data_IF_638307760002
#
_entry.id   IF_638307760002
#
_cell.length_a   1.000
_cell.length_b   1.000
_cell.length_c   1.000
_cell.angle_alpha   90.00
_cell.angle_beta   90.00
_cell.angle_gamma   90.00
#
_symmetry.space_group_name_H-M   'P 1'
#
loop_
_entity.id
_entity.type
_entity.pdbx_description
1 polymer ?
#
# COMPACT_ATOMS: atom_id res chain seq x y z
N UNK A 1 -13.70 1.51 -1.64
CA UNK A 1 -12.30 1.98 -0.86
C UNK A 1 -13.35 1.56 1.00
N UNK A 2 -12.44 1.27 2.03
CA UNK A 2 -12.31 1.48 3.22
C UNK A 2 -13.08 2.96 3.36
N UNK A 3 -14.45 2.61 4.53
CA UNK A 3 -14.99 4.17 4.98
C UNK A 3 -14.51 4.28 6.47
N UNK A 4 -13.95 5.07 7.00
CA UNK A 4 -13.54 5.44 8.26
C UNK A 4 -14.48 6.84 8.55
N UNK A 5 -15.49 7.15 7.88
CA UNK A 5 -16.61 7.82 8.44
C UNK A 5 -17.58 7.16 8.53
N UNK A 6 -17.65 5.83 8.35
CA UNK A 6 -18.57 4.87 8.92
C UNK A 6 -18.18 4.06 9.26
N UNK A 7 -18.13 3.75 10.89
CA UNK A 7 -17.38 2.92 11.50
C UNK A 7 -17.85 1.58 11.51
N UNK A 8 -18.84 1.43 11.29
CA UNK A 8 -20.16 0.34 12.02
C UNK A 8 -20.46 -0.22 10.02
N UNK A 9 -20.53 0.25 9.49
CA UNK A 9 -20.10 -0.48 7.90
C UNK A 9 -20.22 -1.86 7.50
N UNK A 10 -19.95 -2.62 7.58
CA UNK A 10 -19.32 -4.39 7.67
C UNK A 10 -18.53 -3.56 6.25
N UNK A 11 -16.85 -3.70 6.23
CA UNK A 11 -15.88 -3.70 5.73
C UNK A 11 -15.16 -5.22 5.28
N UNK A 12 -14.41 -4.94 4.37
CA UNK A 12 -13.98 -6.25 3.51
C UNK A 12 -12.67 -5.93 3.46
N UNK A 13 -11.66 -6.70 4.10
CA UNK A 13 -9.91 -7.00 3.60
C UNK A 13 -9.81 -8.04 2.93
N UNK A 14 -8.95 -8.20 2.26
CA UNK A 14 -8.14 -9.08 1.47
C UNK A 14 -6.90 -8.96 1.55
N UNK A 15 -6.02 -9.47 2.55
CA UNK A 15 -4.30 -9.61 2.36
C UNK A 15 -4.04 -10.43 1.84
N UNK A 16 -3.34 -10.55 1.28
CA UNK A 16 -2.35 -11.37 0.36
C UNK A 16 -0.93 -11.80 0.44
N UNK A 17 -0.12 -12.32 1.64
CA UNK A 17 1.20 -12.31 1.89
C UNK A 17 0.51 -12.15 3.70
N UNK A 18 0.70 -12.91 4.55
CA UNK A 18 0.68 -12.47 5.66
C UNK A 18 1.75 -12.58 6.71
N UNK A 19 3.12 -12.95 6.12
CA UNK A 19 4.05 -12.51 6.87
C UNK A 19 4.39 -12.52 8.54
N UNK A 20 4.51 -11.89 9.31
CA UNK A 20 4.73 -11.63 10.47
C UNK A 20 2.86 -11.32 11.05
N UNK A 21 2.01 -11.17 10.49
CA UNK A 21 0.83 -10.93 10.74
C UNK A 21 0.69 -9.24 11.36
N UNK A 22 1.78 -8.33 11.22
CA UNK A 22 1.33 -7.26 11.87
C UNK A 22 0.40 -6.67 11.67
N UNK A 23 -0.12 -6.06 10.63
CA UNK A 23 -1.15 -5.75 9.38
C UNK A 23 -2.39 -6.24 10.10
N UNK A 24 -2.61 -7.47 9.71
CA UNK A 24 -3.76 -8.43 10.41
C UNK A 24 -3.95 -8.02 11.81
N UNK A 25 -3.17 -8.22 12.86
CA UNK A 25 -2.97 -7.75 14.31
C UNK A 25 -3.67 -6.40 14.73
N UNK A 26 -3.16 -5.33 13.71
CA UNK A 26 -3.12 -4.09 13.92
C UNK A 26 -4.95 -3.35 13.63
N UNK A 27 -4.77 -4.27 12.48
CA UNK A 27 -6.75 -3.70 12.22
C UNK A 27 -7.31 -4.40 12.86
N UNK A 28 -7.30 -6.27 13.58
CA UNK A 28 -7.90 -6.44 14.62
C UNK A 28 -8.50 -5.62 15.68
N UNK A 29 -7.73 -4.84 15.92
CA UNK A 29 -7.77 -3.85 17.11
C UNK A 29 -8.59 -2.75 16.53
N UNK A 30 -8.65 -2.47 15.61
CA UNK A 30 -9.34 -0.86 14.66
C UNK A 30 -10.71 -1.31 15.89
N UNK A 31 -11.51 0.11 16.07
CA UNK A 31 -12.85 -0.23 16.26
C UNK A 31 -14.01 -0.27 15.04
N UNK A 32 -13.76 -0.66 13.78
CA UNK A 32 -14.06 -0.73 12.78
C UNK A 32 -15.22 -2.23 12.52
N UNK A 33 -16.22 -2.24 11.65
CA UNK A 33 -16.56 -3.37 11.15
C UNK A 33 -16.15 -4.12 10.50
N UNK A 34 -14.70 -4.41 10.78
CA UNK A 34 -14.00 -5.47 9.24
C UNK A 34 -14.22 -6.61 9.19
N UNK A 35 -13.98 -7.76 8.38
CA UNK A 35 -13.78 -8.84 8.01
C UNK A 35 -12.37 -9.14 7.32
N UNK A 36 -11.41 -9.35 8.04
CA UNK A 36 -10.15 -9.41 7.22
C UNK A 36 -10.00 -11.23 6.93
N UNK A 37 -9.83 -11.39 5.67
CA UNK A 37 -9.57 -12.84 4.65
C UNK A 37 -7.72 -12.44 4.34
N UNK A 38 -7.17 -13.40 5.18
CA UNK A 38 -5.87 -12.93 4.75
C UNK A 38 -4.89 -14.66 3.98
N UNK A 39 -4.59 -14.42 2.91
CA UNK A 39 -4.00 -15.98 2.01
C UNK A 39 -3.05 -15.82 2.49
N UNK A 40 -1.99 -17.24 3.31
CA UNK A 40 -0.75 -17.03 3.22
C UNK A 40 -0.21 -18.76 2.37
N UNK A 41 0.92 -18.45 1.35
CA UNK A 41 1.46 -19.42 0.42
C UNK A 41 1.67 -20.74 1.89
N UNK A 42 2.15 -20.49 2.79
CA UNK A 42 3.43 -21.40 3.46
C UNK A 42 2.79 -21.81 4.64
N UNK A 43 2.52 -22.68 5.64
CA UNK A 43 1.63 -23.20 6.15
C UNK A 43 3.11 -22.62 7.84
N UNK A 44 4.05 -22.70 7.56
CA UNK A 44 5.00 -22.71 8.01
C UNK A 44 4.87 -21.17 9.07
N UNK A 45 4.86 -19.96 7.56
CA UNK A 45 4.87 -18.89 8.26
C UNK A 45 3.77 -18.40 9.34
N UNK A 46 2.35 -19.17 8.90
CA UNK A 46 1.19 -19.36 9.81
C UNK A 46 1.48 -19.80 10.95
N UNK A 47 2.62 -20.39 11.29
CA UNK A 47 2.76 -21.06 12.33
C UNK A 47 3.74 -20.37 13.54
N UNK A 48 4.58 -19.89 12.27
CA UNK A 48 5.53 -18.85 12.98
C UNK A 48 4.80 -17.55 13.17
N UNK A 49 3.78 -16.83 12.37
CA UNK A 49 3.18 -15.49 13.08
C UNK A 49 2.29 -15.82 13.81
N UNK A 50 1.70 -17.38 14.32
CA UNK A 50 1.23 -17.31 15.55
C UNK A 50 1.99 -17.65 16.83
N UNK A 51 2.66 -18.17 16.95
CA UNK A 51 3.60 -18.69 17.79
C UNK A 51 4.69 -17.54 18.27
N UNK A 52 5.10 -16.61 17.60
CA UNK A 52 5.82 -15.67 17.58
C UNK A 52 5.71 -14.17 17.59
N UNK A 53 4.28 -13.63 17.11
CA UNK A 53 3.81 -12.72 16.61
C UNK A 53 2.66 -12.44 16.95
N UNK A 54 1.99 -13.36 17.99
CA UNK A 54 0.29 -13.17 18.60
C UNK A 54 -0.81 -12.64 17.29
N UNK A 55 -0.09 -13.63 16.41
CA UNK A 55 -1.71 -13.30 15.59
C UNK A 55 -2.87 -14.46 15.97
N UNK A 56 -3.41 -13.69 16.12
CA UNK A 56 -4.88 -13.92 16.74
C UNK A 56 -5.99 -14.33 15.69
N UNK A 57 -6.77 -15.70 15.24
CA UNK A 57 -7.26 -15.74 14.02
C UNK A 57 -8.98 -15.51 15.12
N UNK A 58 -9.84 -15.29 14.01
CA UNK A 58 -11.69 -15.19 14.42
C UNK A 58 -12.49 -15.30 13.18
N UNK A 59 -13.45 -14.78 13.32
CA UNK A 59 -14.30 -14.40 12.83
C UNK A 59 -14.48 -12.98 12.19
N UNK A 60 -13.28 -12.42 12.78
CA UNK A 60 -13.20 -11.08 12.12
C UNK A 60 -12.09 -11.25 11.04
N UNK A 61 -11.08 -12.16 11.77
CA UNK A 61 -9.63 -12.45 11.13
C UNK A 61 -9.48 -13.86 10.47
N UNK A 62 -9.44 -14.18 9.41
CA UNK A 62 -9.65 -16.00 8.83
C UNK A 62 -8.58 -15.69 7.81
N UNK A 63 -7.43 -17.22 7.98
CA UNK A 63 -6.32 -17.33 7.33
C UNK A 63 -6.89 -18.67 6.59
N UNK A 64 -6.41 -18.49 5.29
CA UNK A 64 -6.53 -19.67 4.27
C UNK A 64 -5.10 -19.58 3.85
N UNK A 65 -4.66 -21.16 4.07
CA UNK A 65 -3.66 -21.66 3.33
C UNK A 65 -3.27 -22.25 1.85
N UNK A 66 -3.45 -21.52 1.22
CA UNK A 66 -3.59 -21.33 -0.52
C UNK A 66 -2.92 -20.17 -1.11
N UNK A 67 -2.80 -20.80 -2.49
CA UNK A 67 -2.30 -20.45 -3.31
C UNK A 67 -3.08 -18.99 -3.54
N UNK A 68 -2.51 -17.63 -3.32
CA UNK A 68 -3.45 -16.54 -3.68
C UNK A 68 -3.61 -15.90 -4.70
N UNK A 69 -2.72 -16.37 -6.12
CA UNK A 69 -3.93 -16.52 -7.22
C UNK A 69 -4.74 -17.03 -7.79
N UNK A 70 -5.27 -18.46 -6.83
CA UNK A 70 -6.25 -19.09 -6.82
C UNK A 70 -7.05 -18.68 -6.31
N UNK A 71 -6.92 -18.41 -5.36
CA UNK A 71 -7.61 -18.06 -4.10
C UNK A 71 -8.37 -16.71 -4.68
N UNK A 72 -8.14 -15.66 -5.47
CA UNK A 72 -8.52 -14.28 -6.22
C UNK A 72 -9.01 -14.92 -7.46
N UNK A 73 -8.71 -15.95 -8.66
CA UNK A 73 -9.49 -16.43 -9.32
C UNK A 73 -10.69 -17.22 -8.54
N UNK A 74 -11.20 -17.89 -7.39
CA UNK A 74 -12.37 -18.13 -7.16
C UNK A 74 -13.13 -17.48 -6.04
N UNK A 75 -12.58 -15.96 -5.95
CA UNK A 75 -13.12 -14.71 -5.59
C UNK A 75 -14.01 -14.63 -6.53
N UNK A 76 -13.42 -13.99 -7.98
CA UNK A 76 -14.12 -14.04 -8.88
C UNK A 76 -15.26 -14.72 -9.46
N UNK A 77 -14.92 -15.75 -9.73
CA UNK A 77 -15.87 -17.28 -9.64
C UNK A 77 -17.33 -17.24 -8.66
N UNK A 78 -16.69 -16.62 -7.51
CA UNK A 78 -18.11 -16.24 -6.50
C UNK A 78 -18.43 -15.56 -6.43
N UNK A 79 -18.37 -14.25 -7.17
CA UNK A 79 -18.45 -12.86 -6.55
C UNK A 79 -18.21 -12.29 -5.57
N UNK A 80 -17.09 -13.14 -5.03
CA UNK A 80 -16.84 -12.02 -3.89
C UNK A 80 -15.65 -11.25 -4.16
N UNK A 81 -16.10 -9.78 -3.31
CA UNK A 81 -15.66 -8.19 -3.48
C UNK A 81 -15.21 -7.98 -2.34
N UNK A 82 -14.03 -7.06 -2.06
CA UNK A 82 -13.29 -6.43 -1.17
C UNK A 82 -13.05 -4.95 -1.41
N UNK A 83 -13.31 -4.24 -0.06
CA UNK A 83 -13.44 -2.81 -0.11
C UNK A 83 -11.64 -2.33 -0.38
N UNK A 84 -11.02 -3.20 -0.08
CA UNK A 84 -9.33 -3.09 0.27
C UNK A 84 -8.19 -4.50 -0.27
N UNK A 85 -8.15 -4.56 -1.14
CA UNK A 85 -7.03 -5.81 -1.41
C UNK A 85 -5.09 -5.17 -0.59
N UNK A 86 -5.25 -5.70 0.09
CA UNK A 86 -3.73 -5.48 0.40
C UNK A 86 -2.71 -6.72 0.10
N UNK A 87 -1.50 -6.22 -0.59
CA UNK A 87 -1.54 -7.08 -1.73
C UNK A 87 0.73 -7.27 -1.16
N UNK A 88 0.82 -8.37 -0.64
CA UNK A 88 2.48 -8.38 0.47
C UNK A 88 2.83 -9.53 -0.10
N UNK A 89 2.59 -10.32 -1.13
CA UNK A 89 3.27 -11.44 -1.56
C UNK A 89 4.58 -11.37 -2.13
N UNK A 90 5.43 -11.69 -1.08
CA UNK A 90 6.82 -11.50 -1.37
C UNK A 90 7.70 -12.38 -1.90
N UNK A 91 8.57 -12.55 -2.49
CA UNK A 91 9.98 -13.60 -2.35
C UNK A 91 10.86 -13.32 -1.63
N UNK A 92 11.85 -14.27 -1.03
CA UNK A 92 13.19 -14.07 -0.42
C UNK A 92 14.31 -14.55 -1.13
N UNK A 93 13.94 -14.36 -2.53
CA UNK A 93 15.32 -14.87 -3.63
C UNK A 93 15.47 -13.49 -3.73
N UNK A 94 16.50 -12.97 -3.15
CA UNK A 94 17.63 -12.02 -3.23
C UNK A 94 18.02 -11.30 -4.67
N UNK A 95 18.44 -12.41 -5.13
CA UNK A 95 18.20 -12.20 -6.77
C UNK A 95 17.71 -11.36 -8.05
N UNK A 96 16.21 -11.24 -7.11
CA UNK A 96 14.64 -10.60 -7.26
C UNK A 96 15.10 -8.87 -7.70
N UNK A 97 15.04 -8.08 -8.61
CA UNK A 97 15.00 -6.74 -8.47
C UNK A 97 13.96 -6.42 -7.69
N UNK A 98 12.82 -6.96 -7.81
CA UNK A 98 11.26 -7.12 -7.15
C UNK A 98 10.87 -8.03 -6.71
N UNK A 99 10.99 -7.18 -5.01
CA UNK A 99 10.61 -8.62 -3.94
C UNK A 99 9.59 -8.98 -3.99
N UNK A 100 8.43 -7.71 -4.04
CA UNK A 100 6.79 -7.78 -3.77
C UNK A 100 6.51 -7.03 -5.11
N UNK A 101 5.17 -7.16 -5.86
CA UNK A 101 4.70 -8.54 -5.20
C UNK A 101 5.35 -9.49 -6.09
N UNK A 102 5.28 -11.04 -6.38
CA UNK A 102 5.98 -11.69 -6.99
C UNK A 102 5.31 -11.98 -8.37
N UNK A 103 6.01 -12.16 -9.51
CA UNK A 103 5.48 -12.08 -10.68
C UNK A 103 4.53 -12.73 -11.08
N UNK A 104 3.94 -13.80 -10.30
CA UNK A 104 2.60 -13.95 -10.80
C UNK A 104 1.24 -13.37 -10.45
N UNK A 105 1.64 -12.21 -9.80
CA UNK A 105 0.49 -11.11 -9.48
C UNK A 105 0.41 -9.98 -10.37
N UNK A 106 1.80 -10.11 -11.26
CA UNK A 106 1.45 -9.37 -12.30
C UNK A 106 1.47 -9.13 -13.84
N UNK A 107 0.96 -10.87 -13.71
CA UNK A 107 -0.06 -11.27 -14.84
C UNK A 107 -0.93 -10.38 -15.07
N UNK A 108 -1.17 -10.60 -16.47
CA UNK A 108 -2.86 -9.14 -17.03
C UNK A 108 -3.84 -10.24 -16.16
N UNK A 109 -4.31 -11.20 -16.49
CA UNK A 109 -5.15 -11.94 -15.88
C UNK A 109 -5.33 -11.88 -14.56
N UNK A 110 -4.17 -11.92 -13.57
CA UNK A 110 -4.51 -12.18 -12.15
C UNK A 110 -4.45 -10.46 -12.21
N UNK A 111 -4.81 -9.29 -12.35
CA UNK A 111 -4.08 -7.80 -12.00
C UNK A 111 -6.04 -7.68 -12.85
N UNK A 112 -6.67 -8.35 -13.39
CA UNK A 112 -7.55 -8.79 -14.14
C UNK A 112 -8.56 -8.95 -13.05
N UNK A 113 -8.17 -10.20 -11.97
CA UNK A 113 -9.06 -10.77 -11.57
C UNK A 113 -9.19 -9.72 -9.31
N UNK A 114 -7.78 -9.16 -9.19
CA UNK A 114 -7.84 -8.48 -8.45
C UNK A 114 -8.64 -7.38 -8.32
N UNK A 115 -8.73 -6.67 -9.67
CA UNK A 115 -9.29 -5.52 -10.09
C UNK A 115 -10.78 -5.55 -9.97
N UNK A 116 -11.30 -7.13 -10.76
CA UNK A 116 -12.70 -7.59 -10.69
C UNK A 116 -13.09 -8.06 -9.05
N UNK A 117 -12.45 -8.57 -8.04
CA UNK A 117 -12.00 -8.76 -6.83
C UNK A 117 -12.44 -7.26 -6.24
N UNK A 118 -12.06 -6.48 -6.55
CA UNK A 118 -12.20 -4.99 -5.70
C UNK A 118 -13.47 -4.63 -5.68
N UNK A 119 -14.43 -3.77 -4.76
CA UNK A 119 -15.47 -3.06 -4.65
C UNK A 119 -15.62 -1.74 -4.91
N UNK A 120 -15.61 -1.44 -6.57
CA UNK A 120 -15.26 -0.28 -6.70
C UNK A 120 -16.82 0.49 -7.14
N UNK A 121 -17.32 1.77 -5.94
CA UNK A 121 -17.89 2.47 -6.36
C UNK A 121 -18.78 3.01 -7.33
N UNK A 122 -17.70 3.56 -8.09
CA UNK A 122 -18.25 3.91 -9.39
C UNK A 122 -17.48 3.29 -9.97
N UNK A 123 -17.20 2.89 -11.47
CA UNK A 123 -16.32 1.85 -12.12
C UNK A 123 -16.38 2.93 -13.42
N UNK A 124 -16.81 4.00 -13.28
CA UNK A 124 -16.56 5.41 -14.57
C UNK A 124 -15.96 6.22 -14.12
N UNK A 125 -15.95 6.98 -12.94
CA UNK A 125 -15.20 7.86 -12.21
C UNK A 125 -14.06 7.69 -12.17
N UNK A 126 -12.87 8.09 -12.87
CA UNK A 126 -11.54 8.30 -12.61
C UNK A 126 -11.39 8.83 -11.06
N UNK A 127 -10.33 7.08 -10.86
CA UNK A 127 -9.66 7.62 -9.26
C UNK A 127 -8.63 7.98 -9.43
N UNK A 128 -8.49 9.54 -8.90
CA UNK A 128 -7.18 10.12 -8.73
C UNK A 128 -6.29 9.68 -7.47
N UNK A 129 -4.99 9.63 -7.93
CA UNK A 129 -4.07 8.94 -6.67
C UNK A 129 -2.90 10.05 -6.89
N UNK A 130 -2.59 10.43 -5.87
CA UNK A 130 -1.61 10.55 -5.32
C UNK A 130 -0.34 10.16 -4.49
N UNK A 131 1.00 9.90 -5.75
CA UNK A 131 1.81 9.24 -4.78
C UNK A 131 3.00 10.38 -4.50
N UNK A 132 3.27 10.46 -3.34
CA UNK A 132 4.83 11.44 -2.79
C UNK A 132 5.96 10.20 -2.48
N UNK A 133 6.84 10.63 -3.06
CA UNK A 133 7.99 9.55 -3.02
C UNK A 133 8.22 8.17 -4.38
N UNK A 134 8.51 8.58 -5.47
CA UNK A 134 8.76 7.89 -6.89
C UNK A 134 9.72 6.73 -6.85
N UNK A 135 10.28 6.70 -5.92
CA UNK A 135 12.00 6.32 -6.06
C UNK A 135 11.96 5.42 -7.29
N UNK A 136 12.34 3.96 -7.32
CA UNK A 136 12.87 2.78 -8.82
C UNK A 136 11.46 2.99 -9.75
N UNK A 137 10.30 3.74 -9.16
CA UNK A 137 9.22 3.82 -10.16
C UNK A 137 8.12 2.04 -9.90
N UNK A 138 8.51 1.17 -8.92
CA UNK A 138 8.02 0.18 -9.24
C UNK A 138 6.24 0.14 -8.94
N UNK A 139 6.04 1.23 -7.61
CA UNK A 139 4.80 1.17 -7.53
C UNK A 139 4.08 2.08 -8.45
N UNK A 140 4.44 2.85 -8.96
CA UNK A 140 4.21 3.87 -9.88
C UNK A 140 3.98 2.93 -11.63
N UNK A 141 4.80 1.71 -11.68
CA UNK A 141 4.33 1.07 -13.27
C UNK A 141 3.21 -0.02 -12.52
N UNK A 142 3.30 -0.69 -11.16
CA UNK A 142 2.48 -1.68 -11.03
C UNK A 142 0.94 -0.78 -11.36
N UNK A 143 0.72 0.06 -10.33
CA UNK A 143 -0.83 1.04 -10.63
C UNK A 143 -0.77 1.27 -12.34
N UNK A 144 -0.10 1.69 -12.92
CA UNK A 144 -0.05 2.22 -14.09
C UNK A 144 -0.55 0.50 -15.17
N UNK A 145 -0.33 -0.54 -14.62
CA UNK A 145 -0.99 -1.93 -15.36
C UNK A 145 -2.33 -1.96 -14.70
N UNK A 146 -2.75 -1.65 -13.81
CA UNK A 146 -4.09 -1.94 -13.08
C UNK A 146 -5.05 -1.44 -14.65
N UNK A 147 -5.98 -2.45 -14.54
CA UNK A 147 -7.11 -1.98 -16.10
C UNK A 147 -8.09 -1.54 -15.17
N UNK A 148 -7.78 0.02 -14.61
CA UNK A 148 -9.09 0.31 -13.90
C UNK A 148 -8.92 1.91 -14.57
N UNK A 149 -9.65 2.81 -14.12
CA UNK A 149 -10.00 4.09 -14.49
C UNK A 149 -9.13 5.32 -13.74
N UNK A 150 -7.60 4.84 -13.33
CA UNK A 150 -6.71 5.70 -12.84
C UNK A 150 -6.28 7.12 -13.49
N UNK A 151 -6.01 7.88 -12.29
CA UNK A 151 -5.34 9.27 -12.81
C UNK A 151 -4.18 9.61 -11.68
N UNK A 152 -2.72 9.26 -11.97
CA UNK A 152 -1.96 8.92 -10.79
C UNK A 152 -0.18 10.55 -11.22
N UNK A 153 -1.20 11.37 -10.07
CA UNK A 153 0.37 12.20 -9.62
C UNK A 153 0.97 11.98 -9.09
N UNK A 154 2.23 11.57 -9.13
CA UNK A 154 3.60 10.75 -8.45
C UNK A 154 4.61 12.18 -8.62
N UNK A 155 4.97 12.49 -6.82
CA UNK A 155 5.67 13.70 -6.97
C UNK A 155 7.46 12.97 -6.12
N UNK A 156 7.70 13.11 -6.88
CA UNK A 156 9.56 12.63 -6.88
C UNK A 156 10.63 14.19 -6.30
N UNK A 157 11.50 14.16 -5.75
CA UNK A 157 12.18 15.10 -4.82
C UNK A 157 13.16 15.37 -5.98
N UNK A 158 13.36 13.91 -6.42
CA UNK A 158 15.34 14.32 -7.23
C UNK A 158 14.78 14.24 -8.69
N UNK A 159 15.78 14.83 -9.54
CA UNK A 159 15.45 14.54 -10.80
C UNK A 159 16.54 13.53 -11.17
N UNK A 160 17.44 13.19 -10.74
CA UNK A 160 18.10 12.22 -11.21
C UNK A 160 17.78 10.60 -10.41
N UNK A 161 16.83 11.00 -9.80
CA UNK A 161 16.24 9.20 -8.97
C UNK A 161 15.19 9.26 -10.33
N UNK A 162 14.41 10.63 -11.18
CA UNK A 162 13.30 10.11 -12.06
C UNK A 162 14.45 9.35 -13.50
N UNK A 163 15.30 10.27 -13.75
CA UNK A 163 16.31 9.43 -15.02
C UNK A 163 17.23 8.17 -14.61
N UNK A 164 17.25 7.98 -13.94
CA UNK A 164 17.28 6.52 -13.67
C UNK A 164 16.10 5.75 -13.69
N UNK A 165 15.06 6.34 -13.08
CA UNK A 165 13.72 4.88 -13.11
C UNK A 165 13.43 5.11 -14.48
N UNK A 166 13.55 6.13 -15.33
CA UNK A 166 12.98 5.89 -16.54
C UNK A 166 14.16 5.43 -17.61
N UNK A 167 15.40 5.61 -17.51
CA UNK A 167 16.43 4.23 -17.99
C UNK A 167 16.47 3.41 -17.78
N UNK A 168 16.55 2.94 -16.42
CA UNK A 168 17.06 1.56 -16.10
C UNK A 168 15.71 0.49 -15.28
N UNK A 169 14.79 0.57 -15.32
CA UNK A 169 13.77 0.54 -14.35
C UNK A 169 12.63 0.79 -15.36
N UNK A 170 12.29 0.93 -16.24
CA UNK A 170 11.17 1.08 -17.25
C UNK A 170 9.80 2.15 -16.71
N UNK A 171 10.70 2.96 -15.91
CA UNK A 171 9.34 4.07 -15.67
C UNK A 171 8.44 4.68 -17.07
N UNK A 172 7.36 4.33 -16.80
CA UNK A 172 6.36 4.81 -17.82
C UNK A 172 5.50 5.98 -17.63
N UNK A 173 6.05 7.18 -18.27
CA UNK A 173 4.72 8.12 -18.24
C UNK A 173 3.52 8.21 -19.06
N UNK A 174 2.65 8.80 -19.10
CA UNK A 174 1.62 9.28 -19.96
C UNK A 174 0.26 9.95 -19.30
N UNK A 175 -1.04 9.78 -20.35
CA UNK A 175 -1.63 10.80 -19.94
C UNK A 175 -2.44 10.26 -18.20
N UNK A 176 -2.22 8.80 -18.03
CA UNK A 176 -2.58 8.23 -17.21
C UNK A 176 -1.47 8.61 -16.11
N UNK A 177 -0.02 8.62 -16.22
CA UNK A 177 0.89 8.71 -14.50
C UNK A 177 1.50 10.12 -15.08
N UNK A 178 1.59 11.20 -14.35
CA UNK A 178 2.19 12.02 -14.79
C UNK A 178 3.10 12.74 -13.53
N UNK A 179 4.57 12.63 -13.78
CA UNK A 179 5.58 12.85 -12.28
C UNK A 179 6.06 14.67 -12.87
N UNK A 180 6.17 14.62 -11.28
CA UNK A 180 6.09 16.15 -11.16
C UNK A 180 7.64 16.33 -10.07
N UNK A 181 8.42 16.84 -10.44
CA UNK A 181 9.49 16.92 -10.04
C UNK A 181 9.77 18.12 -8.71
N UNK A 182 9.22 17.77 -8.00
CA UNK A 182 9.01 18.95 -6.38
C UNK A 182 9.08 18.39 -5.23
N UNK A 183 9.25 19.50 -4.83
CA UNK A 183 8.95 18.78 -2.97
C UNK A 183 7.72 18.55 -2.50
N UNK A 184 7.36 17.37 -2.04
CA UNK A 184 6.27 17.08 -1.99
C UNK A 184 5.25 17.76 -1.11
N UNK A 185 5.89 18.05 -0.02
CA UNK A 185 5.57 19.39 1.27
C UNK A 185 4.84 20.46 0.34
N UNK A 186 5.36 21.02 -0.36
CA UNK A 186 5.41 22.29 -1.59
C UNK A 186 4.03 21.65 -2.35
N UNK A 187 4.37 20.52 -2.98
CA UNK A 187 3.23 19.98 -3.79
C UNK A 187 1.73 19.86 -2.95
N UNK A 188 1.65 19.50 -1.77
CA UNK A 188 0.72 19.60 -0.97
C UNK A 188 -0.05 20.68 -0.30
N UNK A 189 0.79 21.77 -0.60
CA UNK A 189 0.79 22.95 -0.21
C UNK A 189 -0.40 23.87 -1.44
N UNK A 190 0.72 23.47 -2.62
CA UNK A 190 -0.14 23.90 -4.07
C UNK A 190 -1.24 23.12 -4.17
N UNK A 191 -1.40 22.04 -4.08
CA UNK A 191 -2.66 21.41 -3.92
C UNK A 191 -3.67 21.33 -3.25
N UNK A 192 -3.52 22.26 -1.60
CA UNK A 192 -4.77 22.54 -1.24
C UNK A 192 -4.87 24.21 -1.25
N UNK A 193 -3.97 24.95 -1.63
CA UNK A 193 -3.93 26.46 -2.80
C UNK A 193 -5.07 26.18 -3.96
N UNK A 194 -4.62 25.24 -4.97
CA UNK A 194 -5.87 24.46 -5.75
C UNK A 194 -6.90 24.21 -5.59
N UNK A 195 -7.45 23.73 -4.58
CA UNK A 195 -8.55 23.05 -4.27
C UNK A 195 -8.67 21.76 -5.23
N UNK A 196 -7.24 21.14 -5.20
CA UNK A 196 -7.38 19.60 -5.89
C UNK A 196 -7.59 18.18 -4.37
N UNK A 197 -8.08 17.65 -5.02
CA UNK A 197 -8.81 16.53 -4.15
C UNK A 197 -8.41 15.21 -4.65
N UNK A 198 -7.79 14.01 -3.58
CA UNK A 198 -7.19 12.68 -4.46
C UNK A 198 -8.10 11.81 -3.90
N UNK A 199 -8.64 10.75 -4.58
CA UNK A 199 -9.15 9.58 -3.67
C UNK A 199 -8.12 8.68 -2.89
N UNK A 200 -6.57 8.56 -3.19
CA UNK A 200 -5.87 8.16 -2.94
C UNK A 200 -4.80 8.84 -2.23
N UNK A 201 -3.64 8.68 -0.71
CA UNK A 201 -2.31 9.25 -1.45
C UNK A 201 -1.60 8.05 -0.64
N UNK A 202 -0.55 7.68 -1.32
CA UNK A 202 0.38 6.71 -1.20
C UNK A 202 1.30 7.75 -0.89
N UNK A 203 1.97 7.71 0.41
CA UNK A 203 3.07 8.57 1.25
C UNK A 203 4.63 7.61 1.37
N UNK A 204 5.47 7.40 0.65
CA UNK A 204 6.67 6.37 0.59
C UNK A 204 7.37 7.61 0.58
N UNK A 205 8.06 8.97 0.88
CA UNK A 205 8.88 9.92 1.02
C UNK A 205 10.08 9.31 2.10
N UNK A 206 10.80 8.46 1.82
CA UNK A 206 12.06 8.15 2.63
C UNK A 206 13.22 8.79 3.09
N UNK A 207 14.26 8.78 4.20
CA UNK A 207 14.98 9.33 4.56
C UNK A 207 15.60 8.16 3.26
N UNK A 208 17.49 8.33 3.19
CA UNK A 208 18.49 7.42 3.22
C UNK A 208 19.75 7.78 3.82
N UNK A 209 19.27 8.35 5.29
CA UNK A 209 19.86 8.33 6.27
C UNK A 209 19.87 7.34 7.52
N UNK A 210 20.14 6.00 7.48
CA UNK A 210 20.18 5.16 7.80
C UNK A 210 20.57 5.16 9.81
N UNK A 211 20.87 6.34 10.41
CA UNK A 211 20.99 6.57 11.71
C UNK A 211 19.45 7.28 12.13
N UNK A 212 18.32 7.40 11.63
CA UNK A 212 17.35 7.84 11.67
C UNK A 212 16.50 6.44 12.25
N UNK A 213 15.48 6.86 13.58
CA UNK A 213 14.59 5.39 13.74
C UNK A 213 13.54 5.35 12.87
N UNK A 214 12.73 6.40 12.42
CA UNK A 214 11.88 6.35 11.29
C UNK A 214 12.54 6.86 9.93
N UNK A 215 12.64 5.87 8.64
CA UNK A 215 13.45 5.94 7.71
C UNK A 215 12.82 6.85 6.85
N UNK A 216 10.83 5.66 6.47
CA UNK A 216 9.72 6.13 5.71
C UNK A 216 8.67 6.58 6.69
N UNK A 217 7.52 7.77 6.85
CA UNK A 217 7.76 8.82 6.09
C UNK A 217 9.26 9.71 6.48
N UNK A 218 9.81 10.73 5.69
CA UNK A 218 10.59 11.52 6.59
C UNK A 218 9.86 12.18 7.46
N UNK A 219 10.24 12.98 8.31
CA UNK A 219 9.73 13.40 9.73
C UNK A 219 9.21 14.61 9.38
N UNK A 220 9.17 15.37 8.01
CA UNK A 220 8.62 16.56 7.93
C UNK A 220 6.90 16.20 7.58
N UNK A 221 6.46 15.05 6.37
CA UNK A 221 5.35 14.60 6.47
C UNK A 221 4.51 14.22 7.54
N UNK A 222 5.38 14.16 8.93
CA UNK A 222 4.59 13.59 10.09
C UNK A 222 4.25 15.27 10.93
N UNK A 223 4.93 16.17 10.33
CA UNK A 223 4.35 17.97 11.41
C UNK A 223 2.59 17.90 11.42
N UNK A 224 2.42 18.38 12.01
CA UNK A 224 0.92 18.54 11.98
C UNK A 224 0.07 19.02 11.07
N UNK A 225 0.79 20.53 10.45
CA UNK A 225 0.43 20.95 9.66
C UNK A 225 0.41 20.49 8.00
N UNK A 226 1.22 19.64 7.79
CA UNK A 226 1.54 18.97 6.80
C UNK A 226 0.06 17.70 6.56
N UNK A 227 0.12 17.14 7.74
CA UNK A 227 -1.09 16.26 7.95
C UNK A 227 -2.68 16.97 7.95
N UNK A 228 -2.49 17.70 8.37
CA UNK A 228 -3.78 18.89 8.14
C UNK A 228 -3.96 19.02 6.51
N UNK A 229 -2.68 19.57 5.64
CA UNK A 229 -2.80 19.83 4.63
C UNK A 229 -3.06 18.59 3.82
N UNK A 230 -2.54 17.34 4.40
CA UNK A 230 -3.05 16.27 3.58
C UNK A 230 -4.54 16.00 3.58
N UNK A 231 -4.95 15.78 4.67
CA UNK A 231 -6.38 15.62 4.90
C UNK A 231 -6.96 16.57 4.15
N UNK A 232 -6.87 17.68 4.05
CA UNK A 232 -7.23 18.84 3.52
C UNK A 232 -8.06 18.41 1.91
N UNK A 233 -6.72 17.59 1.55
CA UNK A 233 -6.58 16.91 -0.15
C UNK A 233 -6.99 15.94 -0.62
N UNK A 234 -7.35 15.19 0.60
CA UNK A 234 -8.44 13.91 0.80
C UNK A 234 -9.80 14.29 0.33
N UNK A 235 -10.35 13.38 -0.63
CA UNK A 235 -11.94 13.53 -0.87
C UNK A 235 -12.24 12.35 0.89
N UNK A 236 -13.58 13.50 0.67
CA UNK A 236 -14.34 12.76 1.81
C UNK A 236 -14.30 11.22 2.25
N UNK A 237 -14.13 9.84 0.86
CA UNK A 237 -13.96 8.49 1.39
C UNK A 237 -12.27 8.39 0.99
N UNK A 238 -11.56 9.29 1.03
CA UNK A 238 -10.23 8.82 0.38
C UNK A 238 -9.16 8.31 1.10
N UNK A 239 -8.52 7.50 0.80
CA UNK A 239 -7.70 7.12 1.79
C UNK A 239 -5.85 7.64 1.80
N UNK A 240 -5.87 7.68 3.05
CA UNK A 240 -3.86 7.85 2.82
C UNK A 240 -3.12 6.78 2.99
N UNK A 241 -3.03 5.96 2.92
CA UNK A 241 -1.79 4.90 2.63
C UNK A 241 -0.40 5.86 3.01
N UNK A 242 0.59 5.27 4.22
CA UNK A 242 1.65 5.48 4.61
C UNK A 242 2.41 4.28 4.57
N UNK A 243 4.04 4.38 3.72
CA UNK A 243 4.83 3.37 4.01
C UNK A 243 5.55 4.03 5.30
N UNK A 244 5.69 3.06 6.18
CA UNK A 244 6.28 2.87 7.43
C UNK A 244 7.17 1.98 7.87
N UNK A 245 8.68 2.69 7.61
CA UNK A 245 9.77 1.83 7.90
C UNK A 245 10.52 2.65 8.77
N UNK A 246 10.76 1.38 9.66
CA UNK A 246 11.52 1.86 11.44
C UNK A 246 13.04 0.99 11.15
N UNK A 247 14.17 1.59 11.25
CA UNK A 247 15.02 1.14 11.83
C UNK A 247 15.16 0.52 13.54
N UNK A 248 16.05 -0.88 13.77
CA UNK A 248 15.60 -1.76 15.45
C UNK A 248 15.67 -0.31 15.98
N UNK A 249 15.13 -0.89 17.04
CA UNK A 249 15.42 0.14 18.17
C UNK A 249 16.37 0.00 19.35
N UNK A 250 17.27 1.29 18.87
CA UNK A 250 18.73 1.34 19.14
C UNK A 250 18.60 0.41 21.18
N UNK A 251 17.49 1.03 22.01
CA UNK A 251 17.49 0.90 23.34
C UNK A 251 17.35 -0.68 23.79
N UNK A 252 16.77 -1.55 22.63
CA UNK A 252 17.21 -3.01 22.66
C UNK A 252 18.14 -3.67 22.59
N UNK A 253 19.28 -3.30 21.77
CA UNK A 253 20.73 -3.55 21.64
C UNK A 253 21.93 -3.27 22.31
N UNK A 254 21.24 -2.30 23.66
CA UNK A 254 22.33 -1.69 24.59
C UNK A 254 21.84 -3.09 26.05
N UNK A 255 20.32 -3.52 26.01
CA UNK A 255 19.87 -4.52 27.14
C UNK A 255 20.68 -5.80 27.00
N UNK A 256 20.59 -6.21 25.75
CA UNK A 256 21.78 -7.40 25.70
C UNK A 256 23.37 -7.47 25.71
N UNK A 257 23.71 -6.38 25.46
CA UNK A 257 25.57 -6.36 26.10
C UNK A 257 25.57 -5.61 27.10
N UNK A 258 24.47 -5.91 27.84
CA UNK A 258 24.88 -5.55 29.75
C UNK A 258 24.32 -6.54 30.64
#
# INVERSE_FOLDING_TARGET
SLSFSDIHRPQRILEIGLGGGATANFLSLMPMNLSIDIVELEQSVFDIAKKYFDLTTSDKVRVYIEDGVKFVQRAVENNLTYDSILLDACTNDVTKVVLCPVNAFMDSGVLQNLSKSLSFSNVHRPQIILQIGMGGGATTNFLSLIPANLSIDVVELEQSVFDIAKKYFDLTTSDKVKVYIEDGVQFVQRAVNNNLSYDSILLDACSTDVTKLVLCPVNTFMDSGVLDNLSKILSPNGVLSVNMFTTRDQAYVQQQNA
#
